data_IF_711032657075
#
_entry.id   IF_711032657075
#
_cell.length_a   1.000
_cell.length_b   1.000
_cell.length_c   1.000
_cell.angle_alpha   90.00
_cell.angle_beta   90.00
_cell.angle_gamma   90.00
#
_symmetry.space_group_name_H-M   'P 1'
#
loop_
_entity.id
_entity.type
_entity.pdbx_description
1 polymer ?
#
# COMPACT_ATOMS: atom_id res chain seq x y z
N UNK A 1 17.62 50.93 -23.69
CA UNK A 1 16.26 50.95 -24.52
C UNK A 1 17.20 48.80 -24.32
N UNK A 2 17.05 48.86 -22.75
CA UNK A 2 17.92 47.04 -23.07
C UNK A 2 17.48 46.44 -21.60
N UNK A 3 15.88 46.42 -21.22
CA UNK A 3 15.36 45.24 -19.96
C UNK A 3 14.32 43.87 -21.18
N UNK A 4 14.57 44.43 -22.59
CA UNK A 4 14.61 42.72 -22.85
C UNK A 4 15.19 41.95 -23.48
N UNK A 5 16.85 42.32 -22.81
CA UNK A 5 18.11 41.43 -23.50
C UNK A 5 18.21 40.68 -22.27
N UNK A 6 17.62 40.90 -20.80
CA UNK A 6 18.35 40.11 -19.84
C UNK A 6 17.23 39.39 -19.27
N UNK A 7 15.78 39.70 -19.95
CA UNK A 7 14.48 38.48 -19.73
C UNK A 7 14.54 37.33 -20.48
N UNK A 8 14.11 36.84 -21.43
CA UNK A 8 14.71 36.05 -21.93
C UNK A 8 15.40 34.86 -21.64
N UNK A 9 17.16 35.20 -21.18
CA UNK A 9 17.36 34.21 -20.72
C UNK A 9 17.39 33.82 -19.16
N UNK A 10 16.69 34.64 -18.44
CA UNK A 10 16.13 34.56 -17.30
C UNK A 10 14.79 33.46 -17.31
N UNK A 11 14.16 33.90 -18.35
CA UNK A 11 13.18 33.24 -18.36
C UNK A 11 12.91 31.72 -18.74
N UNK A 12 14.15 31.26 -19.94
CA UNK A 12 14.43 30.22 -20.64
C UNK A 12 15.28 28.95 -19.42
N UNK A 13 15.81 29.53 -18.37
CA UNK A 13 16.24 29.01 -17.25
C UNK A 13 14.86 28.63 -15.93
N UNK A 14 14.02 29.87 -15.77
CA UNK A 14 13.13 29.07 -14.64
C UNK A 14 12.17 28.27 -15.23
N UNK A 15 11.74 28.04 -16.75
CA UNK A 15 11.31 27.44 -17.93
C UNK A 15 11.71 25.71 -17.77
N UNK A 16 13.05 25.46 -18.10
CA UNK A 16 14.35 24.64 -17.58
C UNK A 16 14.06 24.19 -16.68
N UNK A 17 14.13 24.62 -15.47
CA UNK A 17 14.31 24.54 -14.09
C UNK A 17 12.94 23.53 -13.67
N UNK A 18 11.74 24.07 -14.21
CA UNK A 18 10.56 23.50 -13.87
C UNK A 18 10.58 22.25 -14.84
N UNK A 19 11.04 22.26 -16.32
CA UNK A 19 10.85 21.19 -16.49
C UNK A 19 11.49 19.69 -16.45
N UNK A 20 13.08 20.49 -15.66
CA UNK A 20 13.74 19.27 -15.27
C UNK A 20 13.25 18.36 -13.84
N UNK A 21 12.47 19.58 -13.13
CA UNK A 21 11.30 19.30 -12.07
C UNK A 21 10.39 18.41 -12.31
N UNK A 22 9.95 18.18 -13.50
CA UNK A 22 8.71 17.99 -13.94
C UNK A 22 8.86 16.00 -14.64
N UNK A 23 10.18 15.85 -15.01
CA UNK A 23 10.94 14.88 -15.28
C UNK A 23 11.18 13.93 -13.95
N UNK A 24 12.16 14.67 -13.16
CA UNK A 24 12.11 13.67 -11.83
C UNK A 24 10.83 13.62 -11.03
N UNK A 25 9.47 13.82 -11.60
CA UNK A 25 8.59 13.41 -10.75
C UNK A 25 7.75 12.49 -11.58
N UNK A 26 7.87 12.45 -12.93
CA UNK A 26 7.58 11.18 -13.63
C UNK A 26 8.33 9.86 -12.88
N UNK A 27 9.55 9.66 -12.91
CA UNK A 27 10.25 9.00 -12.38
C UNK A 27 10.02 8.10 -11.23
N UNK A 28 9.71 9.13 -10.14
CA UNK A 28 8.91 8.47 -8.55
C UNK A 28 7.80 7.41 -9.42
N UNK A 29 7.13 7.30 -10.08
CA UNK A 29 6.00 6.25 -9.95
C UNK A 29 6.22 4.99 -10.37
N UNK A 30 7.89 4.76 -10.38
CA UNK A 30 8.38 3.25 -11.12
C UNK A 30 9.14 2.48 -9.51
N UNK A 31 8.63 2.96 -8.70
CA UNK A 31 9.27 2.33 -7.22
C UNK A 31 7.92 1.47 -6.86
N UNK A 32 8.08 0.07 -7.81
CA UNK A 32 7.38 -1.28 -7.19
C UNK A 32 8.61 -1.70 -5.99
N UNK A 33 8.53 -1.05 -5.00
CA UNK A 33 9.44 -2.37 -4.06
C UNK A 33 9.00 -3.63 -4.61
N UNK A 34 10.16 -4.33 -5.15
CA UNK A 34 10.33 -5.97 -4.78
C UNK A 34 9.77 -6.34 -3.67
N UNK A 35 8.37 -6.18 -3.59
CA UNK A 35 7.91 -7.17 -2.25
C UNK A 35 8.31 -8.40 -2.26
N UNK A 36 9.36 -8.50 -1.59
CA UNK A 36 10.02 -9.81 -1.25
C UNK A 36 8.97 -10.84 -0.46
N UNK A 37 8.64 -12.18 -1.52
CA UNK A 37 7.69 -12.35 -1.14
C UNK A 37 8.09 -14.03 -0.02
N UNK A 38 8.18 -13.39 1.24
CA UNK A 38 8.63 -14.70 2.26
C UNK A 38 7.35 -16.20 2.08
N UNK A 39 7.96 -17.38 1.17
CA UNK A 39 7.20 -18.12 1.75
C UNK A 39 7.36 -18.64 2.89
N UNK A 40 5.89 -19.20 3.14
CA UNK A 40 5.66 -19.61 4.67
C UNK A 40 5.55 -21.12 4.38
N UNK A 41 6.59 -21.57 5.23
CA UNK A 41 6.72 -23.38 5.40
C UNK A 41 5.20 -23.91 5.97
N UNK A 42 5.40 -24.96 5.85
CA UNK A 42 4.28 -26.03 6.84
C UNK A 42 3.21 -26.28 5.98
N UNK A 43 2.67 -25.33 4.76
CA UNK A 43 1.53 -25.58 3.81
C UNK A 43 1.97 -27.04 3.05
N UNK A 44 0.98 -27.42 2.32
CA UNK A 44 1.32 -28.50 1.34
C UNK A 44 1.34 -27.83 0.04
N UNK A 45 1.27 -26.92 -0.54
CA UNK A 45 1.78 -25.86 -1.54
C UNK A 45 2.43 -25.08 -1.35
N UNK A 46 3.12 -24.13 -2.04
CA UNK A 46 3.42 -22.66 -1.83
C UNK A 46 2.54 -21.43 -1.20
N UNK A 47 2.95 -21.19 -0.34
CA UNK A 47 2.46 -19.72 0.55
C UNK A 47 3.14 -18.78 0.48
N UNK A 48 2.78 -17.29 0.35
CA UNK A 48 3.35 -15.93 0.37
C UNK A 48 2.86 -15.76 1.61
N UNK A 49 3.28 -15.06 2.71
CA UNK A 49 2.77 -14.38 3.68
C UNK A 49 2.63 -12.88 2.94
N UNK A 50 1.65 -12.12 3.04
CA UNK A 50 1.18 -10.53 2.77
C UNK A 50 0.97 -9.66 4.02
N UNK A 51 0.53 -8.26 3.21
CA UNK A 51 0.44 -7.29 4.46
C UNK A 51 -1.34 -6.99 4.21
N UNK A 52 -1.70 -7.43 2.82
CA UNK A 52 -2.89 -7.02 2.90
C UNK A 52 -3.24 -7.84 1.65
N UNK A 53 -4.42 -8.28 1.26
CA UNK A 53 -4.79 -9.06 0.31
C UNK A 53 -5.51 -7.85 -0.97
N UNK A 54 -5.56 -8.26 -2.18
CA UNK A 54 -5.90 -7.39 -2.95
C UNK A 54 -6.80 -6.63 -2.80
N UNK A 55 -7.17 -5.43 -3.38
CA UNK A 55 -8.16 -4.51 -2.70
C UNK A 55 -9.15 -4.34 -3.87
N UNK A 56 -9.08 -4.34 -5.30
CA UNK A 56 -10.25 -4.84 -6.37
C UNK A 56 -9.39 -5.79 -7.28
N UNK A 57 -10.25 -5.63 -8.72
CA UNK A 57 -10.18 -6.46 -9.73
C UNK A 57 -8.93 -6.32 -10.14
N UNK A 58 -8.65 -4.95 -10.62
CA UNK A 58 -7.41 -4.77 -11.46
C UNK A 58 -6.22 -5.20 -10.77
N UNK A 59 -6.34 -4.88 -9.14
CA UNK A 59 -4.84 -5.61 -8.33
C UNK A 59 -4.88 -7.31 -8.05
N UNK A 60 -6.53 -7.85 -8.17
CA UNK A 60 -6.75 -9.15 -8.42
C UNK A 60 -6.04 -9.80 -9.40
N UNK A 61 -6.23 -9.62 -10.56
CA UNK A 61 -5.86 -10.04 -12.07
C UNK A 61 -4.47 -9.59 -11.81
N UNK A 62 -4.03 -8.54 -11.73
CA UNK A 62 -2.32 -8.31 -11.36
C UNK A 62 -1.65 -9.42 -10.49
N UNK A 63 -1.85 -9.94 -9.36
CA UNK A 63 -1.68 -10.38 -8.68
C UNK A 63 -1.55 -11.90 -9.02
N UNK A 64 -2.61 -12.53 -9.23
CA UNK A 64 -3.12 -13.89 -10.01
C UNK A 64 -2.08 -13.72 -11.20
N UNK A 65 -2.12 -12.80 -12.25
CA UNK A 65 -0.96 -13.47 -13.46
C UNK A 65 0.99 -13.62 -13.11
N UNK A 66 0.93 -12.51 -11.65
CA UNK A 66 2.02 -12.79 -11.31
C UNK A 66 2.56 -13.94 -10.63
N UNK A 67 1.44 -14.73 -9.63
CA UNK A 67 1.60 -15.95 -9.07
C UNK A 67 1.44 -17.00 -9.65
N UNK A 68 0.74 -16.80 -11.29
CA UNK A 68 0.91 -17.87 -12.51
C UNK A 68 0.98 -19.11 -11.45
N UNK A 69 -0.70 -19.26 -11.64
CA UNK A 69 -1.30 -20.77 -11.31
C UNK A 69 -1.68 -21.34 -12.01
N UNK A 70 -1.10 -22.21 -12.71
CA UNK A 70 -0.84 -23.24 -13.71
C UNK A 70 -1.91 -24.31 -13.19
N UNK A 71 -1.81 -24.43 -12.12
CA UNK A 71 -2.90 -25.80 -11.63
C UNK A 71 -3.76 -24.80 -10.37
N UNK A 72 -4.64 -24.78 -9.95
CA UNK A 72 -5.85 -24.84 -8.73
C UNK A 72 -6.03 -22.91 -9.24
N UNK A 73 -6.60 -22.47 -8.05
CA UNK A 73 -7.22 -21.12 -8.27
C UNK A 73 -6.42 -19.93 -7.58
N UNK A 74 -6.26 -19.15 -8.03
CA UNK A 74 -5.20 -17.67 -6.98
C UNK A 74 -6.49 -17.55 -5.68
N UNK A 75 -6.14 -17.49 -4.90
CA UNK A 75 -6.60 -17.07 -3.47
C UNK A 75 -5.43 -15.74 -2.44
N UNK A 76 -6.12 -15.56 -1.77
CA UNK A 76 -5.67 -14.63 -0.87
C UNK A 76 -6.78 -14.80 0.78
N UNK A 77 -6.26 -15.27 1.85
CA UNK A 77 -6.92 -15.21 3.36
C UNK A 77 -6.05 -14.95 4.08
N UNK A 78 -6.82 -14.82 5.32
CA UNK A 78 -5.95 -15.52 6.66
C UNK A 78 -5.43 -17.15 7.17
N UNK A 79 -3.97 -17.15 7.49
CA UNK A 79 -3.97 -18.08 8.29
C UNK A 79 -5.08 -18.66 9.36
N UNK A 80 -4.78 -19.36 9.89
CA UNK A 80 -5.75 -20.53 11.39
C UNK A 80 -5.53 -19.31 12.02
N UNK A 81 -4.35 -18.92 12.62
CA UNK A 81 -4.03 -17.82 14.10
C UNK A 81 -4.55 -16.72 13.83
N UNK A 82 -5.52 -16.10 12.46
CA UNK A 82 -5.13 -14.85 12.55
C UNK A 82 -4.31 -13.84 12.69
N UNK A 83 -2.92 -14.22 12.14
CA UNK A 83 -1.99 -13.48 12.60
C UNK A 83 -1.09 -12.71 11.08
N UNK A 84 -1.29 -13.70 10.43
CA UNK A 84 -1.14 -12.97 8.71
C UNK A 84 -2.10 -13.47 7.64
N UNK A 85 -2.27 -12.69 6.50
CA UNK A 85 -2.42 -12.50 5.06
C UNK A 85 -1.51 -13.52 4.35
N UNK A 86 -1.98 -14.32 3.82
CA UNK A 86 -1.59 -15.45 2.80
C UNK A 86 -1.84 -15.62 1.77
N UNK A 87 -1.33 -15.20 0.29
CA UNK A 87 -1.58 -15.40 -1.18
C UNK A 87 -0.96 -17.15 -1.36
N UNK A 88 -1.71 -17.53 -2.44
CA UNK A 88 -1.37 -18.56 -2.71
C UNK A 88 -2.11 -19.21 -4.06
N UNK A 89 -1.60 -20.33 -4.55
CA UNK A 89 -2.63 -21.14 -5.52
C UNK A 89 -3.50 -22.18 -5.26
N UNK A 90 -4.49 -22.46 -4.80
CA UNK A 90 -5.57 -23.38 -4.18
C UNK A 90 -5.61 -24.43 -4.76
N UNK A 91 -5.34 -25.57 -4.68
CA UNK A 91 -5.00 -27.20 -6.06
C UNK A 91 -6.42 -27.54 -5.95
N UNK A 92 -7.12 -27.63 -4.76
CA UNK A 92 -8.67 -28.31 -4.40
C UNK A 92 -9.72 -27.75 -4.53
N UNK A 93 -10.41 -25.94 -5.20
CA UNK A 93 -11.15 -25.28 -5.13
C UNK A 93 -11.60 -25.70 -6.82
N UNK A 94 -12.68 -26.14 -6.99
CA UNK A 94 -13.25 -26.29 -8.24
C UNK A 94 -13.71 -24.89 -8.90
N UNK A 95 -13.54 -24.84 -10.25
CA UNK A 95 -13.88 -23.49 -10.80
C UNK A 95 -14.75 -22.85 -10.57
N UNK A 96 -16.24 -23.62 -10.43
CA UNK A 96 -17.47 -22.92 -9.37
C UNK A 96 -17.55 -22.91 -8.03
N UNK A 97 -16.79 -23.20 -7.36
CA UNK A 97 -16.71 -22.87 -5.77
C UNK A 97 -16.86 -21.51 -5.59
N UNK A 98 -17.95 -21.03 -4.62
CA UNK A 98 -18.57 -20.10 -4.14
C UNK A 98 -18.45 -20.31 -2.77
N UNK A 99 -18.17 -18.86 -2.30
CA UNK A 99 -17.97 -18.68 -0.66
C UNK A 99 -19.78 -18.88 -0.18
N UNK A 100 -19.95 -19.36 0.54
CA UNK A 100 -21.39 -19.59 1.07
C UNK A 100 -21.44 -17.81 1.85
N UNK A 101 -22.77 -17.33 1.58
CA UNK A 101 -23.31 -16.31 2.92
C UNK A 101 -22.95 -16.30 3.96
N UNK A 102 -22.48 -15.27 4.75
CA UNK A 102 -22.53 -14.94 6.16
C UNK A 102 -21.49 -15.57 6.89
N UNK A 103 -20.40 -16.42 6.12
CA UNK A 103 -19.13 -16.75 6.35
C UNK A 103 -17.79 -16.10 5.69
N UNK A 104 -16.62 -16.37 6.42
CA UNK A 104 -15.30 -15.84 5.92
C UNK A 104 -14.23 -17.04 5.99
N UNK A 105 -13.35 -17.71 5.12
CA UNK A 105 -12.32 -18.18 4.96
C UNK A 105 -10.90 -18.30 5.64
N UNK A 106 -10.50 -18.82 5.52
CA UNK A 106 -9.14 -19.05 6.14
C UNK A 106 -8.53 -20.26 5.95
N UNK A 107 -7.44 -20.30 6.12
CA UNK A 107 -6.56 -21.59 5.43
C UNK A 107 -5.98 -22.13 6.58
N UNK A 108 -6.54 -23.50 7.09
CA UNK A 108 -5.35 -23.96 7.88
C UNK A 108 -4.24 -24.58 7.53
N UNK A 109 -2.99 -24.54 8.30
CA UNK A 109 -1.82 -25.37 8.78
C UNK A 109 -1.66 -26.54 8.45
N UNK A 110 -2.50 -26.97 9.65
CA UNK A 110 -2.23 -28.47 9.98
C UNK A 110 -2.65 -29.18 8.62
N UNK A 111 -3.58 -29.07 7.78
CA UNK A 111 -4.43 -29.89 6.90
C UNK A 111 -4.04 -29.53 5.25
N UNK A 112 -3.64 -27.49 5.70
CA UNK A 112 -3.70 -27.02 4.09
C UNK A 112 -4.86 -26.71 3.39
N UNK A 113 -5.87 -26.75 4.22
CA UNK A 113 -7.79 -26.62 3.89
C UNK A 113 -7.84 -25.54 4.02
N UNK A 114 -8.99 -24.83 3.62
CA UNK A 114 -9.86 -23.56 3.72
C UNK A 114 -10.62 -23.92 4.60
N UNK A 115 -10.95 -23.78 5.61
CA UNK A 115 -11.76 -23.82 6.50
C UNK A 115 -12.99 -22.20 6.25
N UNK A 116 -14.24 -22.46 6.76
CA UNK A 116 -14.66 -21.67 7.09
C UNK A 116 -15.53 -21.14 8.75
N UNK A 117 -15.62 -19.58 8.95
CA UNK A 117 -15.83 -19.27 10.07
C UNK A 117 -17.15 -18.58 10.05
N UNK A 118 -18.14 -18.33 10.65
CA UNK A 118 -19.35 -17.25 10.35
C UNK A 118 -18.64 -15.77 11.03
N UNK A 119 -19.42 -14.99 9.99
CA UNK A 119 -19.24 -13.75 10.77
C UNK A 119 -20.46 -12.99 11.27
N UNK A 120 -21.22 -13.79 11.88
CA UNK A 120 -22.29 -12.94 12.14
C UNK A 120 -22.66 -12.51 13.37
N UNK A 121 -21.45 -12.46 14.35
CA UNK A 121 -20.56 -11.85 14.98
C UNK A 121 -20.59 -10.23 14.74
N UNK A 122 -19.87 -9.98 13.49
CA UNK A 122 -19.18 -8.79 13.01
C UNK A 122 -19.84 -7.79 12.71
N UNK A 123 -19.82 -6.23 13.08
CA UNK A 123 -20.30 -4.82 13.47
C UNK A 123 -21.03 -4.93 11.76
N UNK A 124 -19.97 -5.03 11.05
CA UNK A 124 -20.00 -4.71 9.20
C UNK A 124 -18.94 -5.42 8.20
N UNK A 125 -19.86 -5.91 6.97
CA UNK A 125 -18.49 -6.66 6.21
C UNK A 125 -18.85 -7.73 6.07
N UNK A 126 -19.56 -8.39 6.79
CA UNK A 126 -20.20 -9.77 6.58
C UNK A 126 -21.09 -10.06 4.96
N UNK A 127 -20.51 -11.31 4.29
CA UNK A 127 -21.03 -11.30 3.18
C UNK A 127 -22.44 -11.34 2.98
N UNK A 128 -23.46 -10.87 2.63
CA UNK A 128 -24.57 -11.22 2.58
C UNK A 128 -25.55 -12.21 1.27
N UNK A 129 -24.94 -12.69 0.34
CA UNK A 129 -24.71 -13.54 -0.29
C UNK A 129 -23.88 -14.62 -0.74
N UNK A 130 -23.77 -15.39 -1.17
CA UNK A 130 -22.61 -16.13 -1.48
C UNK A 130 -21.83 -15.35 -2.86
N UNK A 131 -20.85 -16.03 -2.81
CA UNK A 131 -19.83 -14.97 -4.21
C UNK A 131 -18.71 -16.25 -4.31
N UNK A 132 -18.10 -15.63 -5.65
CA UNK A 132 -16.68 -16.47 -6.01
C UNK A 132 -15.65 -15.85 -5.08
N UNK A 133 -14.65 -16.58 -5.31
CA UNK A 133 -13.04 -16.38 -4.49
C UNK A 133 -13.07 -15.25 -5.32
N UNK A 134 -12.81 -15.24 -6.58
CA UNK A 134 -12.27 -13.65 -7.26
C UNK A 134 -12.74 -12.41 -7.34
N UNK A 135 -13.91 -12.54 -5.88
CA UNK A 135 -14.53 -11.43 -5.78
C UNK A 135 -14.74 -10.93 -4.09
N UNK A 136 -13.38 -11.26 -3.61
CA UNK A 136 -12.82 -11.36 -2.53
C UNK A 136 -12.57 -10.00 -1.89
N UNK A 137 -12.45 -9.26 -2.85
CA UNK A 137 -12.46 -7.82 -2.66
C UNK A 137 -13.19 -6.93 -2.47
N UNK A 138 -14.64 -7.50 -2.57
CA UNK A 138 -15.74 -7.15 -2.18
C UNK A 138 -16.02 -7.21 -0.74
N UNK A 139 -15.09 -8.05 0.16
CA UNK A 139 -15.67 -8.21 1.36
C UNK A 139 -14.31 -8.20 2.01
N UNK A 140 -13.36 -6.95 2.21
CA UNK A 140 -12.45 -6.19 2.99
C UNK A 140 -12.49 -7.16 4.71
N UNK A 141 -13.82 -7.29 5.21
CA UNK A 141 -13.92 -7.78 6.68
C UNK A 141 -13.32 -9.18 6.80
N UNK A 142 -13.82 -10.11 5.65
CA UNK A 142 -13.21 -11.66 5.92
C UNK A 142 -11.82 -11.62 5.44
N UNK A 143 -11.08 -10.08 5.18
CA UNK A 143 -9.81 -10.55 4.97
C UNK A 143 -8.56 -9.26 5.82
N UNK A 144 -9.73 -8.47 7.16
CA UNK A 144 -9.04 -7.98 7.82
C UNK A 144 -8.32 -8.47 9.21
N UNK A 145 -7.20 -8.57 9.31
CA UNK A 145 -7.10 -9.50 10.93
C UNK A 145 -6.16 -9.01 11.79
N UNK A 146 -6.60 -8.63 12.91
CA UNK A 146 -5.85 -7.97 14.05
C UNK A 146 -5.92 -8.92 15.00
N UNK A 147 -4.67 -9.08 15.96
CA UNK A 147 -5.22 -9.84 17.49
C UNK A 147 -5.69 -10.94 17.19
N UNK A 148 -5.37 -11.71 16.18
CA UNK A 148 -5.49 -13.15 16.17
C UNK A 148 -7.84 -13.37 16.14
N UNK A 149 -7.79 -12.32 15.45
CA UNK A 149 -9.21 -12.03 15.20
C UNK A 149 -9.66 -11.20 13.80
N UNK A 150 -10.62 -11.63 13.57
CA UNK A 150 -11.32 -10.33 12.07
C UNK A 150 -11.40 -9.46 13.28
N UNK A 151 -10.79 -8.00 12.78
CA UNK A 151 -11.32 -6.66 13.05
C UNK A 151 -13.02 -6.34 13.11
N UNK A 152 -13.14 -6.90 11.93
CA UNK A 152 -14.92 -6.52 11.91
C UNK A 152 -15.80 -7.30 13.31
N UNK A 153 -15.42 -8.50 13.96
CA UNK A 153 -15.49 -9.15 15.16
C UNK A 153 -16.12 -8.33 16.13
N UNK A 154 -17.12 -7.94 16.83
CA UNK A 154 -17.87 -7.26 17.87
C UNK A 154 -16.15 -7.61 19.15
N UNK A 155 -16.04 -8.72 19.17
CA UNK A 155 -15.27 -9.24 20.18
C UNK A 155 -13.97 -9.16 19.94
N UNK A 156 -13.61 -8.99 18.69
CA UNK A 156 -11.76 -8.66 18.86
C UNK A 156 -11.53 -7.04 19.29
N UNK A 157 -11.60 -6.32 18.95
CA UNK A 157 -11.97 -4.97 19.78
C UNK A 157 -11.72 -5.46 21.88
N UNK A 158 -12.57 -6.19 22.51
CA UNK A 158 -12.63 -6.45 23.11
C UNK A 158 -11.73 -6.87 24.03
N UNK A 159 -11.45 -8.24 23.17
CA UNK A 159 -9.95 -8.89 23.74
C UNK A 159 -8.46 -7.59 24.15
N UNK A 160 -8.63 -6.64 23.28
CA UNK A 160 -7.39 -5.22 23.18
C UNK A 160 -7.40 -5.06 25.08
N UNK A 161 -9.17 -5.14 25.23
CA UNK A 161 -9.24 -4.04 27.05
C UNK A 161 -9.20 -4.91 27.96
N UNK A 162 -9.06 -6.22 28.10
CA UNK A 162 -9.44 -7.56 28.36
C UNK A 162 -7.43 -7.91 28.77
N UNK A 163 -6.57 -7.68 27.93
CA UNK A 163 -5.03 -8.09 28.89
C UNK A 163 -4.61 -6.87 29.46
N UNK A 164 -3.81 -7.63 30.57
CA UNK A 164 -3.19 -7.07 31.93
C UNK A 164 -2.04 -6.32 30.88
N UNK A 165 -2.29 -4.92 30.99
CA UNK A 165 -0.93 -4.13 30.52
C UNK A 165 0.59 -4.61 30.61
N UNK A 166 1.23 -5.31 29.42
CA UNK A 166 2.58 -5.56 29.66
C UNK A 166 2.68 -4.44 28.44
N UNK A 167 3.15 -2.71 29.22
CA UNK A 167 3.45 -2.23 28.75
C UNK A 167 4.12 -1.84 27.20
N UNK A 168 3.89 -2.38 26.08
CA UNK A 168 4.48 -1.89 24.62
C UNK A 168 4.34 -0.30 24.27
N UNK A 169 5.64 0.41 24.10
CA UNK A 169 5.19 1.60 23.79
C UNK A 169 4.71 2.26 23.07
N UNK A 170 2.95 2.91 23.44
CA UNK A 170 2.16 3.32 22.37
C UNK A 170 3.75 4.40 21.26
N UNK A 171 3.04 3.03 19.83
CA UNK A 171 3.62 4.08 18.74
C UNK A 171 2.82 5.21 18.67
N UNK A 172 2.95 6.27 19.35
CA UNK A 172 2.39 7.64 18.65
C UNK A 172 2.75 7.76 17.72
N UNK A 173 1.91 7.95 16.34
CA UNK A 173 1.92 8.24 15.08
C UNK A 173 2.33 9.65 15.10
N UNK A 174 3.53 10.23 15.59
CA UNK A 174 3.82 10.79 14.93
C UNK A 174 4.54 10.48 13.76
N UNK A 175 4.16 9.93 12.94
CA UNK A 175 4.53 9.72 11.54
C UNK A 175 4.75 11.03 10.82
N UNK A 176 6.22 11.98 11.03
CA UNK A 176 6.37 13.09 10.23
C UNK A 176 6.43 12.42 9.04
N UNK A 177 5.71 13.32 8.46
CA UNK A 177 5.55 12.73 7.13
C UNK A 177 6.73 13.89 6.58
N UNK A 178 7.99 12.80 6.09
CA UNK A 178 8.84 13.28 5.83
C UNK A 178 8.96 14.42 4.32
N UNK A 179 7.80 13.95 3.71
CA UNK A 179 7.34 14.29 2.06
C UNK A 179 7.01 15.69 2.61
N UNK A 180 6.70 16.13 3.73
CA UNK A 180 6.65 17.62 3.77
C UNK A 180 7.65 18.45 4.46
N UNK A 181 8.78 17.69 5.26
CA UNK A 181 10.35 18.32 5.42
C UNK A 181 10.91 18.33 4.13
N UNK A 182 11.13 17.28 3.18
CA UNK A 182 11.91 17.15 1.47
C UNK A 182 10.63 18.42 0.66
N UNK A 183 9.60 18.81 0.87
CA UNK A 183 9.14 19.43 -0.37
C UNK A 183 9.32 21.30 0.47
N UNK A 184 9.13 21.55 2.09
CA UNK A 184 9.89 22.56 2.29
C UNK A 184 11.44 23.02 1.76
N UNK A 185 12.04 22.30 2.15
CA UNK A 185 13.58 22.06 2.08
C UNK A 185 13.78 22.41 0.39
N UNK A 186 13.36 21.93 -0.10
CA UNK A 186 12.81 21.74 -1.75
C UNK A 186 12.92 23.30 -1.98
N UNK A 187 11.58 23.99 -1.65
CA UNK A 187 10.98 25.26 -2.03
C UNK A 187 12.23 26.50 -1.54
N UNK A 188 12.72 26.14 -0.08
CA UNK A 188 13.69 27.02 0.69
C UNK A 188 14.71 27.03 -0.04
N UNK A 189 15.69 26.02 -0.64
CA UNK A 189 16.76 26.04 -1.82
C UNK A 189 16.79 26.83 -3.25
N UNK A 190 15.22 27.07 -3.51
CA UNK A 190 15.18 27.34 -5.06
C UNK A 190 14.69 29.08 -4.20
N UNK A 191 14.37 29.25 -4.01
CA UNK A 191 14.41 31.13 -3.28
C UNK A 191 15.26 31.78 -3.00
N UNK A 192 16.57 30.53 -2.70
CA UNK A 192 17.82 30.94 -1.85
C UNK A 192 18.82 30.69 -3.24
N UNK A 193 18.49 30.11 -4.29
CA UNK A 193 19.11 30.40 -5.64
C UNK A 193 19.05 31.23 -6.47
N UNK A 194 17.72 31.08 -6.51
CA UNK A 194 16.87 32.95 -6.98
C UNK A 194 17.40 33.93 -6.61
N UNK A 195 17.65 34.21 -5.35
CA UNK A 195 18.13 35.21 -4.67
C UNK A 195 19.19 35.43 -4.85
N UNK A 196 20.24 34.73 -5.38
CA UNK A 196 21.77 34.75 -5.67
C UNK A 196 21.85 35.23 -6.85
N UNK A 197 21.06 34.80 -7.21
CA UNK A 197 21.28 34.91 -9.14
C UNK A 197 20.96 36.57 -9.08
N UNK A 198 19.51 37.00 -8.49
CA UNK A 198 19.36 38.16 -9.32
C UNK A 198 20.21 39.47 -8.10
N UNK A 199 20.96 39.08 -7.05
CA UNK A 199 21.96 39.86 -6.63
C UNK A 199 23.01 39.90 -6.92
N UNK A 200 23.54 38.91 -7.56
CA UNK A 200 24.70 38.76 -8.99
C UNK A 200 24.73 39.90 -10.01
N UNK A 201 22.99 39.98 -10.95
CA UNK A 201 22.73 40.66 -11.91
C UNK A 201 22.37 41.86 -11.12
N UNK A 202 22.10 41.98 -10.16
CA UNK A 202 21.85 43.73 -9.98
C UNK A 202 23.43 43.97 -9.71
N UNK A 203 23.78 43.90 -9.02
CA UNK A 203 25.68 43.65 -8.54
C UNK A 203 26.53 43.85 -9.64
N UNK A 204 26.02 43.06 -11.09
CA UNK A 204 27.02 43.44 -12.53
C UNK A 204 26.51 44.79 -13.36
N UNK A 205 24.89 44.98 -13.23
CA UNK A 205 24.63 45.69 -13.58
C UNK A 205 25.22 47.51 -12.69
N UNK A 206 25.03 47.52 -11.52
CA UNK A 206 25.41 48.40 -10.93
C UNK A 206 27.22 48.73 -11.48
N UNK A 207 28.27 47.75 -11.40
CA UNK A 207 29.41 48.04 -11.64
C UNK A 207 29.60 48.64 -13.03
N UNK A 208 28.78 47.71 -13.92
CA UNK A 208 28.84 48.29 -15.68
C UNK A 208 28.60 50.11 -15.53
N UNK A 209 27.59 50.40 -14.55
CA UNK A 209 27.02 51.76 -14.98
C UNK A 209 28.10 52.68 -14.43
N UNK A 210 29.53 52.32 -13.67
CA UNK A 210 30.35 53.25 -13.22
C UNK A 210 31.75 53.18 -13.66
#
# INVERSE_FOLDING_TARGET
MDLHKNILPVLGILLASFFLFCESISEIQQFSPAYDCKETSGYKFPVYSRPYCPRNEKEWNRRKAKLNCSKGTYACFPNNEFTELIEFCYPYLPERFRIEKGVCLYLSKENSKLNDTECKTFEFGCPPDSYSVDELFKYPSCVTVENGCFSADKCCQRSVLNTPQHTTPRFDTNQTDWTQIITSIGILLILFINGVVIYVVVNKIKKGNS
#
